data_IF_127581087565
#
_entry.id   IF_127581087565
#
_cell.length_a   1.000
_cell.length_b   1.000
_cell.length_c   1.000
_cell.angle_alpha   90.00
_cell.angle_beta   90.00
_cell.angle_gamma   90.00
#
_symmetry.space_group_name_H-M   'P 1'
#
loop_
_entity.id
_entity.type
_entity.pdbx_description
1 polymer ?
#
# COMPACT_ATOMS: atom_id res chain seq x y z
N UNK A 1 44.01 -1.56 18.19
CA UNK A 1 42.39 -2.26 18.60
C UNK A 1 42.44 -2.44 20.04
N UNK A 2 43.61 -1.88 20.82
CA UNK A 2 42.85 -1.72 22.53
C UNK A 2 41.61 -1.07 22.87
N UNK A 3 41.21 0.04 22.42
CA UNK A 3 39.76 0.53 22.85
C UNK A 3 38.49 0.10 21.75
N UNK A 4 38.72 -0.67 21.22
CA UNK A 4 38.15 -1.29 20.59
C UNK A 4 36.83 -2.64 20.76
N UNK A 5 35.40 -2.66 21.10
CA UNK A 5 34.96 -3.61 21.68
C UNK A 5 33.91 -3.81 20.24
N UNK A 6 33.85 -5.21 19.66
CA UNK A 6 34.00 -5.86 17.97
C UNK A 6 32.27 -6.85 18.46
N UNK A 7 31.12 -6.14 18.12
CA UNK A 7 29.77 -7.01 18.03
C UNK A 7 29.27 -7.71 17.02
N UNK A 8 29.03 -9.14 16.78
CA UNK A 8 28.81 -9.38 15.89
C UNK A 8 26.93 -9.46 15.57
N UNK A 9 26.38 -9.16 14.54
CA UNK A 9 24.77 -8.88 14.18
C UNK A 9 24.66 -9.94 13.20
N UNK A 10 23.82 -10.92 13.59
CA UNK A 10 23.49 -12.04 12.77
C UNK A 10 21.99 -11.95 12.16
N UNK A 11 22.04 -12.25 10.59
CA UNK A 11 20.43 -12.40 10.22
C UNK A 11 20.17 -14.21 10.12
N UNK A 12 19.27 -14.68 10.09
CA UNK A 12 19.19 -15.91 9.60
C UNK A 12 20.18 -16.85 10.04
N UNK A 13 21.22 -16.81 10.97
CA UNK A 13 22.40 -17.21 11.15
C UNK A 13 23.94 -17.07 10.47
N UNK A 14 23.65 -16.04 9.46
CA UNK A 14 24.35 -15.44 8.49
C UNK A 14 25.24 -13.93 9.37
N UNK A 15 26.58 -14.16 9.32
CA UNK A 15 26.29 -12.50 10.09
C UNK A 15 26.70 -11.15 8.82
N UNK A 16 25.85 -10.58 9.16
CA UNK A 16 25.32 -9.34 8.54
C UNK A 16 26.35 -8.10 9.01
N UNK A 17 26.28 -8.20 10.33
CA UNK A 17 27.02 -6.72 10.43
C UNK A 17 27.49 -6.55 11.68
N UNK A 18 28.94 -6.03 12.01
CA UNK A 18 30.09 -5.76 12.62
C UNK A 18 29.57 -4.74 13.71
N UNK A 19 29.18 -4.41 14.79
CA UNK A 19 29.19 -3.05 15.14
C UNK A 19 29.93 -2.83 16.39
N UNK A 20 30.86 -2.03 16.26
CA UNK A 20 32.42 -1.39 16.80
C UNK A 20 32.08 -0.48 17.52
N UNK A 21 32.19 -0.19 19.49
CA UNK A 21 32.56 0.44 19.88
C UNK A 21 33.58 0.92 20.62
N UNK A 22 33.50 2.23 20.47
CA UNK A 22 35.30 2.78 21.13
C UNK A 22 35.17 3.85 21.90
N UNK A 23 35.91 3.47 23.39
CA UNK A 23 36.29 3.62 24.45
C UNK A 23 36.34 2.36 25.25
N UNK A 24 36.95 3.42 26.74
CA UNK A 24 37.57 2.22 27.76
C UNK A 24 36.26 2.53 28.80
N UNK A 25 36.58 1.01 29.21
CA UNK A 25 35.89 0.43 30.28
C UNK A 25 34.17 -0.15 29.89
N UNK A 26 33.75 -0.46 31.17
CA UNK A 26 31.97 -1.50 31.27
C UNK A 26 31.23 -0.99 30.30
N UNK A 27 30.65 0.18 30.65
CA UNK A 27 30.17 1.43 29.80
C UNK A 27 30.11 1.09 28.18
N UNK A 28 31.85 1.43 27.75
CA UNK A 28 31.33 1.14 26.34
C UNK A 28 31.05 -0.54 25.74
N UNK A 29 31.28 -1.23 26.22
CA UNK A 29 30.39 -2.63 26.29
C UNK A 29 29.07 -2.52 26.51
N UNK A 30 28.94 -2.02 27.46
CA UNK A 30 27.15 -2.02 27.54
C UNK A 30 26.61 -1.21 26.35
N UNK A 31 26.79 -0.38 25.59
CA UNK A 31 26.65 0.43 24.94
C UNK A 31 26.22 -0.23 23.65
N UNK A 32 27.77 -1.10 23.44
CA UNK A 32 27.30 -1.60 22.54
C UNK A 32 26.71 -2.77 22.08
N UNK A 33 26.76 -3.43 23.18
CA UNK A 33 25.44 -5.19 23.29
C UNK A 33 24.26 -4.23 22.95
N UNK A 34 23.85 -3.04 23.84
CA UNK A 34 22.13 -2.01 23.47
C UNK A 34 22.60 -2.05 22.44
N UNK A 35 23.02 -1.67 21.60
CA UNK A 35 23.21 -1.33 20.00
C UNK A 35 22.70 -2.32 19.48
N UNK A 36 24.09 -3.45 19.75
CA UNK A 36 23.38 -4.64 18.90
C UNK A 36 22.15 -5.04 18.80
N UNK A 37 21.77 -4.79 20.04
CA UNK A 37 20.33 -5.63 20.29
C UNK A 37 18.78 -4.80 19.45
N UNK A 38 18.94 -3.39 19.53
CA UNK A 38 17.72 -2.41 19.09
C UNK A 38 18.19 -3.05 17.38
N UNK A 39 19.67 -3.10 17.16
CA UNK A 39 19.83 -3.59 15.51
C UNK A 39 19.49 -4.78 15.04
N UNK A 40 19.09 -5.93 15.86
CA UNK A 40 18.72 -6.81 15.62
C UNK A 40 16.92 -6.89 15.43
N UNK A 41 17.00 -5.94 16.26
CA UNK A 41 14.91 -5.60 16.80
C UNK A 41 14.54 -4.83 15.26
N UNK A 42 15.33 -3.92 15.18
CA UNK A 42 15.03 -3.02 14.41
C UNK A 42 15.17 -4.34 12.45
N UNK A 43 16.38 -5.39 12.61
CA UNK A 43 16.53 -5.84 11.30
C UNK A 43 15.15 -6.73 11.08
N UNK A 44 14.55 -7.17 12.10
CA UNK A 44 14.00 -8.00 12.17
C UNK A 44 12.47 -7.44 12.08
N UNK A 45 12.24 -6.44 12.62
CA UNK A 45 10.72 -5.65 11.98
C UNK A 45 11.11 -5.27 10.33
N UNK A 46 12.08 -4.68 10.19
CA UNK A 46 12.31 -4.07 8.72
C UNK A 46 11.80 -5.29 7.90
N UNK A 47 12.16 -6.58 7.79
CA UNK A 47 12.26 -7.47 7.82
C UNK A 47 10.97 -8.14 7.15
N UNK A 48 10.19 -7.88 8.54
CA UNK A 48 8.40 -8.33 8.74
C UNK A 48 8.04 -7.21 7.53
N UNK A 49 8.35 -5.90 7.38
CA UNK A 49 7.59 -4.80 6.62
C UNK A 49 7.82 -5.52 5.55
N UNK A 50 8.90 -5.23 4.86
CA UNK A 50 9.19 -5.83 3.80
C UNK A 50 8.54 -7.18 3.13
N UNK A 51 8.17 -7.90 3.64
CA UNK A 51 7.59 -9.86 3.58
C UNK A 51 5.90 -8.80 3.27
N UNK A 52 5.71 -8.43 4.46
CA UNK A 52 4.16 -7.95 4.16
C UNK A 52 3.94 -7.22 2.58
N UNK A 53 4.46 -5.75 2.71
CA UNK A 53 4.76 -4.96 1.34
C UNK A 53 4.69 -6.15 0.19
N UNK A 54 5.76 -7.09 0.11
CA UNK A 54 5.38 -7.73 -0.52
C UNK A 54 4.68 -8.66 -1.33
N UNK A 55 3.98 -9.19 -0.18
CA UNK A 55 3.24 -10.30 -0.31
C UNK A 55 1.45 -9.28 -0.95
N UNK A 56 1.56 -8.33 0.02
CA UNK A 56 0.62 -7.39 -0.58
C UNK A 56 0.24 -6.98 -1.89
N UNK A 57 1.82 -6.42 -2.59
CA UNK A 57 1.98 -6.42 -4.12
C UNK A 57 1.89 -6.85 -5.28
N UNK A 58 2.17 -8.58 -4.27
CA UNK A 58 1.70 -9.69 -5.30
C UNK A 58 0.32 -9.93 -5.52
N UNK A 59 -0.22 -9.98 -4.51
CA UNK A 59 -1.83 -10.42 -4.23
C UNK A 59 -2.58 -9.08 -5.30
N UNK A 60 -2.15 -7.82 -5.19
CA UNK A 60 -2.71 -6.78 -5.97
C UNK A 60 -2.72 -6.95 -7.46
N UNK A 61 -1.24 -7.41 -7.90
CA UNK A 61 -0.86 -8.09 -8.95
C UNK A 61 -1.44 -9.03 -9.62
N UNK A 62 -2.04 -10.14 -8.40
CA UNK A 62 -3.30 -11.39 -9.01
C UNK A 62 -1.72 -12.05 -9.25
N UNK A 63 -0.35 -12.20 -8.76
CA UNK A 63 0.54 -12.92 -9.32
C UNK A 63 0.96 -14.15 -7.66
N UNK A 64 -0.23 -14.57 -6.93
CA UNK A 64 -0.16 -15.70 -6.28
C UNK A 64 -0.96 -16.45 -6.68
N UNK A 65 -0.95 -17.49 -6.33
CA UNK A 65 -1.65 -18.72 -6.35
C UNK A 65 -2.48 -19.23 -4.85
N UNK A 66 -3.78 -19.36 -4.62
CA UNK A 66 -4.95 -19.60 -4.09
C UNK A 66 -4.29 -20.03 -2.34
N UNK A 67 -3.45 -20.90 -2.65
CA UNK A 67 -2.32 -21.63 -1.84
C UNK A 67 -1.05 -20.74 -1.26
N UNK A 68 -0.66 -20.32 -1.79
CA UNK A 68 0.46 -18.80 -1.79
C UNK A 68 -0.45 -18.41 -1.04
N UNK A 69 -1.35 -17.46 -1.31
CA UNK A 69 -2.22 -16.35 -0.26
C UNK A 69 -2.44 -16.94 0.87
N UNK A 70 -2.88 -18.21 1.17
CA UNK A 70 -3.38 -18.91 2.29
C UNK A 70 -2.18 -19.01 3.47
N UNK A 71 -0.92 -19.38 2.80
CA UNK A 71 0.38 -19.98 3.64
C UNK A 71 1.03 -18.31 4.25
N UNK A 72 1.46 -17.74 2.48
CA UNK A 72 1.81 -16.38 3.78
C UNK A 72 0.84 -15.66 4.42
N UNK A 73 -0.14 -15.12 4.28
CA UNK A 73 -1.23 -14.93 5.17
C UNK A 73 -1.02 -14.96 6.34
N UNK A 74 -0.89 -16.66 6.45
CA UNK A 74 -0.89 -16.86 7.74
C UNK A 74 0.68 -17.22 8.48
N UNK A 75 1.45 -17.32 7.16
CA UNK A 75 2.84 -16.60 8.09
C UNK A 75 3.19 -15.45 8.63
N UNK A 76 2.65 -14.43 8.06
CA UNK A 76 2.69 -13.06 7.89
C UNK A 76 1.44 -12.46 9.18
N UNK A 77 1.06 -13.33 10.01
CA UNK A 77 -0.57 -13.22 10.74
C UNK A 77 -1.15 -12.09 10.13
N UNK A 78 -1.68 -12.24 8.75
CA UNK A 78 -2.71 -11.40 8.16
C UNK A 78 -4.06 -12.30 7.94
N UNK A 79 -4.91 -11.07 9.45
CA UNK A 79 -6.47 -11.88 8.60
C UNK A 79 -6.85 -12.13 7.51
N UNK A 80 -7.47 -13.33 7.30
CA UNK A 80 -7.86 -13.66 6.01
C UNK A 80 -9.67 -12.98 5.64
N UNK A 81 -10.16 -13.35 6.76
CA UNK A 81 -11.71 -13.09 6.20
C UNK A 81 -12.19 -11.79 7.03
N UNK A 82 -11.61 -10.40 6.59
CA UNK A 82 -11.97 -9.37 7.03
C UNK A 82 -12.53 -8.25 5.85
N UNK A 83 -13.29 -7.60 6.18
CA UNK A 83 -14.00 -6.45 5.54
C UNK A 83 -12.64 -5.74 5.19
N UNK A 84 -12.20 -5.46 3.33
CA UNK A 84 -11.18 -4.30 3.19
C UNK A 84 -11.76 -4.04 2.20
N UNK A 85 -11.35 -2.90 1.61
CA UNK A 85 -11.34 -1.57 0.36
C UNK A 85 -9.93 -1.69 -0.04
N UNK A 86 -9.92 -1.37 -1.59
CA UNK A 86 -8.36 -0.75 -2.12
C UNK A 86 -8.67 0.54 -2.46
N UNK A 87 -8.28 1.40 -1.84
CA UNK A 87 -7.80 2.71 -2.69
C UNK A 87 -6.75 2.85 -3.65
N UNK A 88 -6.39 3.52 -4.26
CA UNK A 88 -5.86 4.40 -5.63
C UNK A 88 -5.66 5.25 -5.34
N UNK A 89 -4.06 6.19 -4.69
CA UNK A 89 -4.09 7.78 -4.59
C UNK A 89 -3.20 7.98 -6.00
N UNK A 90 -3.62 8.78 -6.67
CA UNK A 90 -2.36 9.08 -7.89
C UNK A 90 -2.44 10.49 -7.25
N UNK A 91 -0.86 10.60 -7.32
CA UNK A 91 -0.40 11.88 -7.71
C UNK A 91 0.27 12.55 -8.73
N UNK A 92 0.33 13.73 -8.87
CA UNK A 92 0.94 14.63 -9.80
C UNK A 92 2.30 14.23 -10.08
N UNK A 93 3.09 14.24 -8.97
CA UNK A 93 4.18 13.97 -9.18
C UNK A 93 5.27 12.52 -8.93
N UNK A 94 5.97 11.82 -9.76
CA UNK A 94 6.46 10.58 -9.69
C UNK A 94 7.42 10.68 -8.39
N UNK A 95 7.09 9.53 -7.87
CA UNK A 95 7.56 9.38 -6.57
C UNK A 95 7.99 10.13 -5.11
N UNK A 96 6.42 10.57 -5.05
CA UNK A 96 6.42 11.70 -3.76
C UNK A 96 6.06 10.78 -2.72
N UNK A 97 7.59 10.70 -2.31
CA UNK A 97 8.14 10.47 -0.75
C UNK A 97 7.20 11.02 0.07
N UNK A 98 6.60 12.42 0.46
CA UNK A 98 6.13 13.48 1.15
C UNK A 98 4.75 12.67 0.98
N UNK A 99 3.62 12.45 -0.39
CA UNK A 99 2.40 12.38 -0.26
C UNK A 99 2.75 11.02 0.62
N UNK A 100 3.41 10.05 -0.11
CA UNK A 100 3.25 8.78 0.97
C UNK A 100 3.40 8.26 2.62
N UNK A 101 4.22 8.85 2.29
CA UNK A 101 4.53 9.44 4.04
C UNK A 101 3.16 10.02 4.69
N UNK A 102 2.80 10.95 4.23
CA UNK A 102 1.44 11.67 4.66
C UNK A 102 0.38 10.45 4.96
N UNK A 103 0.00 9.99 3.62
CA UNK A 103 -0.82 8.94 3.77
C UNK A 103 -0.66 7.80 4.59
N UNK A 104 0.98 7.43 5.25
CA UNK A 104 1.18 6.60 6.39
C UNK A 104 1.03 6.96 7.33
N UNK A 105 1.01 8.38 7.72
CA UNK A 105 0.77 8.89 9.00
C UNK A 105 -0.72 9.19 9.29
N UNK A 106 -1.51 9.12 8.01
CA UNK A 106 -3.58 8.79 8.66
C UNK A 106 -3.43 7.59 8.72
N UNK A 107 -2.81 6.30 8.72
CA UNK A 107 -3.18 5.39 8.74
C UNK A 107 -2.05 4.31 9.82
N UNK A 108 -1.39 5.25 10.14
CA UNK A 108 -0.50 4.59 11.39
C UNK A 108 -1.36 3.74 12.33
N UNK A 109 -2.19 4.59 12.60
CA UNK A 109 -2.80 3.92 14.23
C UNK A 109 -3.51 2.33 14.39
N UNK A 110 -3.78 1.84 13.38
CA UNK A 110 -4.68 0.71 13.22
C UNK A 110 -3.69 -0.67 13.37
N UNK A 111 -2.92 -0.19 12.44
CA UNK A 111 -1.68 -1.55 12.16
C UNK A 111 -2.07 -2.60 11.32
N UNK A 112 -3.14 -2.25 10.70
CA UNK A 112 -3.98 -3.60 10.02
C UNK A 112 -3.83 -2.85 8.20
N UNK A 113 -3.90 -1.40 8.24
CA UNK A 113 -4.10 -1.24 6.86
C UNK A 113 -2.86 -1.57 6.59
N UNK A 114 -2.22 -1.14 4.90
CA UNK A 114 -1.32 -1.93 3.92
C UNK A 114 -1.03 -1.08 2.92
N UNK A 115 -0.02 -0.01 3.46
CA UNK A 115 0.55 1.31 1.85
C UNK A 115 1.67 0.42 1.59
N UNK A 116 1.78 0.23 0.69
CA UNK A 116 1.99 0.21 -0.62
C UNK A 116 2.30 1.14 -1.84
N UNK A 117 3.15 1.06 -2.73
CA UNK A 117 3.23 1.69 -4.24
C UNK A 117 3.69 0.35 -5.24
N UNK A 118 2.30 0.38 -6.46
CA UNK A 118 2.93 -0.71 -7.40
C UNK A 118 3.61 -0.17 -8.65
N UNK A 119 3.03 1.29 -8.96
CA UNK A 119 4.32 1.82 -9.75
C UNK A 119 4.75 3.29 -9.30
N UNK A 120 5.16 4.12 -10.04
CA UNK A 120 5.76 5.20 -9.74
C UNK A 120 4.94 6.64 -9.24
N UNK A 121 3.13 6.38 -9.45
CA UNK A 121 2.23 7.74 -9.48
C UNK A 121 1.64 6.72 -8.44
N UNK A 122 1.34 6.06 -8.26
CA UNK A 122 -0.07 4.97 -7.64
C UNK A 122 0.43 4.89 -6.41
N UNK A 123 -0.08 5.57 -5.07
CA UNK A 123 0.10 5.02 -3.46
C UNK A 123 -1.32 4.47 -3.33
N UNK A 124 -0.90 2.75 -3.32
CA UNK A 124 -1.95 1.58 -2.86
C UNK A 124 -2.11 1.85 -1.40
N UNK A 125 -3.63 2.04 -0.78
CA UNK A 125 -4.08 1.88 0.97
C UNK A 125 -4.76 0.47 0.45
N UNK A 126 -5.03 -0.35 1.24
CA UNK A 126 -5.81 -1.83 1.41
C UNK A 126 -6.14 -1.59 2.72
N UNK A 127 -7.18 -1.11 2.79
CA UNK A 127 -7.88 -0.44 4.30
C UNK A 127 -8.48 -1.14 4.47
N UNK A 128 -8.59 -2.08 6.09
CA UNK A 128 -9.39 -2.75 7.21
C UNK A 128 -10.91 -1.67 7.33
N UNK A 129 -12.21 -2.55 6.93
CA UNK A 129 -12.78 -1.89 7.60
C UNK A 129 -13.66 -2.34 8.76
N UNK A 130 -14.66 -1.90 9.65
CA UNK A 130 -15.06 -1.83 10.68
C UNK A 130 -16.16 -2.61 10.36
N UNK A 131 -17.17 -3.12 10.99
CA UNK A 131 -18.20 -3.72 10.49
C UNK A 131 -19.54 -2.79 10.40
N UNK A 132 -19.55 -1.47 10.94
CA UNK A 132 -20.11 -0.38 10.59
C UNK A 132 -20.09 -0.08 9.50
N UNK A 133 -18.83 0.12 8.89
CA UNK A 133 -18.21 0.88 7.73
C UNK A 133 -19.32 0.67 6.00
N UNK A 134 -19.58 1.96 5.71
CA UNK A 134 -20.59 1.87 4.58
C UNK A 134 -19.85 2.04 3.21
N UNK A 135 -20.15 2.86 2.27
CA UNK A 135 -20.00 2.97 0.87
C UNK A 135 -19.60 4.60 1.18
N UNK A 136 -20.56 5.38 1.93
CA UNK A 136 -20.33 6.87 2.56
C UNK A 136 -19.05 6.99 3.71
N UNK A 137 -18.79 6.28 4.86
CA UNK A 137 -17.57 6.28 5.10
C UNK A 137 -16.62 6.20 4.13
N UNK A 138 -15.96 5.29 3.25
CA UNK A 138 -15.45 5.26 2.38
C UNK A 138 -14.59 6.62 0.95
N UNK A 139 -16.35 6.96 1.03
CA UNK A 139 -16.24 8.52 -0.18
C UNK A 139 -15.39 9.11 0.69
N UNK A 140 -15.91 9.98 2.44
CA UNK A 140 -15.43 10.62 3.40
C UNK A 140 -14.01 10.22 4.08
N UNK A 141 -13.41 9.05 3.58
CA UNK A 141 -12.26 8.93 3.83
C UNK A 141 -11.31 9.35 2.45
N UNK A 142 -11.79 8.97 1.44
CA UNK A 142 -11.20 9.34 -0.04
C UNK A 142 -10.91 10.68 0.16
N UNK A 143 -11.99 11.43 0.66
CA UNK A 143 -12.08 12.91 0.39
C UNK A 143 -10.67 13.48 1.69
N UNK A 144 -10.82 12.73 2.56
CA UNK A 144 -9.92 13.07 3.80
C UNK A 144 -8.32 13.04 3.24
N UNK A 145 -8.25 12.04 2.65
CA UNK A 145 -6.65 11.61 1.95
C UNK A 145 -6.51 12.95 1.31
N UNK A 146 -7.44 13.06 0.02
CA UNK A 146 -7.10 14.36 -1.16
C UNK A 146 -7.10 15.84 0.00
N UNK A 147 -7.92 16.17 0.77
CA UNK A 147 -7.29 17.52 1.90
C UNK A 147 -6.54 17.16 2.05
N UNK A 148 -6.18 16.22 2.78
CA UNK A 148 -4.82 16.29 3.32
C UNK A 148 -3.41 16.21 2.50
N UNK A 149 -3.18 15.78 1.23
CA UNK A 149 -2.49 15.76 0.43
C UNK A 149 -2.56 17.08 -0.49
N UNK A 150 -4.00 17.36 -0.81
CA UNK A 150 -3.31 18.88 -1.08
C UNK A 150 -3.05 19.96 -0.21
N UNK A 151 -3.18 19.93 1.51
CA UNK A 151 -3.00 21.07 2.24
C UNK A 151 -1.07 20.57 2.62
N UNK A 152 -0.71 19.34 2.92
CA UNK A 152 0.72 19.14 3.16
C UNK A 152 1.44 18.82 2.53
N UNK A 153 1.08 18.16 1.03
CA UNK A 153 2.15 17.59 0.21
C UNK A 153 2.10 18.57 -0.75
N UNK A 154 1.02 19.89 -1.00
CA UNK A 154 0.77 20.40 -1.96
C UNK A 154 0.50 19.61 -3.49
N UNK A 155 0.20 18.73 -3.27
CA UNK A 155 -0.03 17.61 -4.49
C UNK A 155 -1.37 17.26 -4.79
N UNK A 156 -1.87 17.96 -6.15
CA UNK A 156 -2.92 17.43 -6.88
C UNK A 156 -3.19 15.80 -6.83
N UNK A 157 -4.15 15.39 -6.48
CA UNK A 157 -4.50 14.21 -5.91
C UNK A 157 -5.71 13.59 -6.66
N UNK A 158 -5.97 12.67 -7.41
CA UNK A 158 -6.78 11.68 -7.91
C UNK A 158 -7.19 10.46 -7.04
N UNK A 159 -8.25 10.36 -6.18
CA UNK A 159 -8.22 8.96 -5.49
C UNK A 159 -9.75 8.33 -5.55
N UNK A 160 -9.39 6.63 -6.11
CA UNK A 160 -10.19 6.36 -6.70
C UNK A 160 -10.27 5.11 -5.55
N UNK A 161 -11.73 4.10 -5.38
CA UNK A 161 -11.69 2.96 -4.71
C UNK A 161 -12.68 1.99 -5.24
N UNK A 162 -12.34 0.89 -4.99
CA UNK A 162 -13.18 -0.16 -5.49
C UNK A 162 -13.90 -0.92 -4.98
N UNK A 163 -14.76 -2.05 -4.55
CA UNK A 163 -15.83 -2.15 -3.69
C UNK A 163 -15.06 -2.90 -2.65
N UNK A 164 -15.88 -3.02 -1.84
CA UNK A 164 -15.70 -3.82 -0.49
C UNK A 164 -15.54 -5.13 -0.70
N UNK A 165 -14.59 -6.17 -0.07
CA UNK A 165 -14.24 -7.27 -0.13
C UNK A 165 -14.07 -7.48 1.14
N UNK A 166 -14.50 -9.13 1.08
CA UNK A 166 -14.31 -10.14 2.74
C UNK A 166 -13.45 -10.59 2.77
N UNK A 167 -12.97 -10.94 1.65
CA UNK A 167 -11.95 -12.25 1.79
C UNK A 167 -10.33 -11.39 1.32
N UNK A 168 -9.12 -11.52 1.94
CA UNK A 168 -8.03 -11.15 1.18
C UNK A 168 -7.66 -11.51 0.00
N UNK A 169 -8.04 -12.62 -0.86
CA UNK A 169 -7.98 -13.22 -2.00
C UNK A 169 -8.38 -12.59 -3.40
N UNK A 170 -9.61 -11.57 -2.63
CA UNK A 170 -10.08 -10.68 -3.70
C UNK A 170 -9.56 -8.79 -3.72
N UNK A 171 -8.71 -9.04 -2.79
CA UNK A 171 -8.11 -7.61 -3.09
C UNK A 171 -7.61 -7.43 -4.48
N UNK A 172 -6.96 -8.09 -5.21
CA UNK A 172 -6.92 -8.20 -6.82
C UNK A 172 -8.09 -7.63 -7.57
N UNK A 173 -9.05 -7.71 -7.39
CA UNK A 173 -10.61 -8.07 -7.75
C UNK A 173 -10.85 -6.19 -7.34
N UNK A 174 -10.78 -5.76 -6.32
CA UNK A 174 -10.85 -4.26 -5.61
C UNK A 174 -9.60 -3.38 -6.05
N UNK A 175 -8.62 -3.67 -6.62
CA UNK A 175 -7.53 -2.96 -7.11
C UNK A 175 -7.72 -2.96 -8.56
N UNK A 176 -8.23 -3.98 -9.58
CA UNK A 176 -8.62 -3.51 -10.59
C UNK A 176 -9.79 -2.72 -10.57
N UNK A 177 -10.51 -3.03 -10.23
CA UNK A 177 -12.16 -1.86 -10.03
C UNK A 177 -11.78 -0.38 -9.60
N UNK A 178 -10.80 -0.08 -8.53
CA UNK A 178 -10.47 0.79 -8.16
C UNK A 178 -9.48 1.61 -9.43
N UNK A 179 -8.42 0.63 -10.53
CA UNK A 179 -7.99 1.45 -11.32
C UNK A 179 -8.68 1.63 -12.49
N UNK A 180 -9.75 0.86 -12.52
CA UNK A 180 -10.40 1.23 -13.47
C UNK A 180 -11.52 2.82 -13.10
N UNK A 181 -12.26 2.47 -11.71
CA UNK A 181 -12.77 4.15 -11.42
C UNK A 181 -11.90 5.22 -11.42
N UNK A 182 -10.46 5.19 -11.67
CA UNK A 182 -9.56 6.01 -11.62
C UNK A 182 -9.19 6.59 -13.38
N UNK A 183 -9.61 5.34 -14.02
CA UNK A 183 -8.81 5.75 -15.65
C UNK A 183 -10.20 6.41 -16.21
N UNK A 184 -11.47 5.37 -15.72
CA UNK A 184 -12.76 6.45 -16.52
C UNK A 184 -13.84 7.08 -15.69
N UNK A 185 -12.78 7.80 -14.62
CA UNK A 185 -13.44 8.30 -13.69
C UNK A 185 -12.50 10.27 -14.01
N UNK A 186 -11.32 9.59 -14.69
CA UNK A 186 -10.65 11.06 -15.40
C UNK A 186 -11.37 11.50 -16.48
N UNK A 187 -11.79 10.24 -17.26
CA UNK A 187 -12.29 10.46 -18.81
C UNK A 187 -13.42 11.43 -18.64
N UNK A 188 -14.52 11.12 -17.94
CA UNK A 188 -16.23 11.07 -17.46
C UNK A 188 -16.25 12.08 -16.65
N UNK A 189 -15.07 12.85 -15.98
CA UNK A 189 -15.76 13.17 -14.07
C UNK A 189 -14.57 14.28 -13.87
N UNK A 190 -13.67 14.57 -15.12
CA UNK A 190 -11.95 15.17 -14.76
C UNK A 190 -12.13 16.54 -13.84
N UNK A 191 -13.43 16.84 -13.29
CA UNK A 191 -13.58 17.72 -12.14
C UNK A 191 -13.09 17.33 -10.95
N UNK A 192 -13.30 15.18 -11.04
CA UNK A 192 -13.70 15.18 -9.51
C UNK A 192 -11.95 14.24 -8.46
N UNK A 193 -11.91 14.89 -7.55
CA UNK A 193 -10.99 13.99 -7.00
C UNK A 193 -10.93 13.08 -6.89
N UNK A 194 -12.24 12.60 -6.16
CA UNK A 194 -12.63 11.21 -5.51
C UNK A 194 -14.05 10.58 -6.98
N UNK A 195 -13.89 9.45 -7.00
CA UNK A 195 -13.53 8.47 -7.73
C UNK A 195 -14.08 6.91 -7.53
N UNK A 196 -15.82 6.74 -7.01
CA UNK A 196 -16.01 5.69 -6.89
C UNK A 196 -16.31 4.77 -7.88
N UNK A 197 -15.78 3.36 -7.60
CA UNK A 197 -16.19 2.35 -8.88
C UNK A 197 -17.60 2.15 -8.62
N UNK A 198 -18.14 2.13 -7.73
CA UNK A 198 -20.20 1.66 -8.01
C UNK A 198 -20.51 3.03 -8.72
N UNK A 199 -20.06 4.04 -8.89
CA UNK A 199 -20.87 5.12 -9.11
C UNK A 199 -20.66 5.44 -10.67
N UNK A 200 -19.13 4.92 -11.58
CA UNK A 200 -18.95 4.69 -13.00
C UNK A 200 -20.74 4.36 -13.67
N UNK A 201 -21.33 3.51 -13.65
CA UNK A 201 -22.04 3.66 -14.33
C UNK A 201 -22.41 3.04 -15.27
N UNK A 202 -22.98 3.26 -17.11
CA UNK A 202 -22.34 3.06 -18.09
C UNK A 202 -21.17 2.79 -18.60
N UNK A 203 -20.02 3.87 -17.68
CA UNK A 203 -18.45 4.30 -18.19
C UNK A 203 -17.81 2.77 -18.27
N UNK A 204 -17.92 1.79 -17.46
CA UNK A 204 -17.79 0.57 -16.61
C UNK A 204 -18.04 -0.44 -18.19
N UNK A 205 -18.88 -0.21 -18.71
CA UNK A 205 -18.96 -1.11 -20.10
C UNK A 205 -18.06 -0.52 -20.99
N UNK A 206 -18.17 0.99 -21.35
CA UNK A 206 -17.61 1.56 -22.07
C UNK A 206 -16.63 1.24 -22.11
N UNK A 207 -15.39 1.97 -21.20
CA UNK A 207 -14.58 1.15 -20.97
C UNK A 207 -13.79 -0.20 -21.32
N UNK A 208 -14.64 -1.07 -21.29
CA UNK A 208 -14.31 -2.13 -21.11
C UNK A 208 -14.33 -2.67 -23.03
N UNK A 209 -15.06 -2.20 -23.78
CA UNK A 209 -15.23 -2.71 -25.19
C UNK A 209 -13.76 -2.25 -26.05
N UNK A 210 -13.76 -3.54 -26.56
CA UNK A 210 -12.14 -3.87 -27.34
C UNK A 210 -12.53 -2.33 -28.35
N UNK A 211 -11.54 -1.87 -28.12
CA UNK A 211 -11.42 -0.34 -29.52
C UNK A 211 -11.42 -0.83 -30.83
N UNK A 212 -11.60 -1.84 -31.48
CA UNK A 212 -12.05 -2.32 -33.05
C UNK A 212 -13.58 -2.32 -32.56
N UNK A 213 -13.94 -2.59 -31.92
CA UNK A 213 -15.57 -2.68 -31.91
C UNK A 213 -16.11 -1.24 -31.53
N UNK A 214 -15.43 -0.32 -30.72
CA UNK A 214 -15.73 1.00 -30.75
C UNK A 214 -15.36 1.86 -31.76
N UNK A 215 -14.42 1.44 -32.94
CA UNK A 215 -14.20 2.19 -33.79
C UNK A 215 -15.14 1.77 -35.04
N UNK A 216 -15.65 0.57 -34.81
CA UNK A 216 -16.62 -0.06 -35.92
C UNK A 216 -18.16 1.07 -35.51
N UNK A 217 -18.07 0.70 -34.43
CA UNK A 217 -19.63 1.27 -34.08
C UNK A 217 -19.70 3.27 -34.43
N UNK A 218 -18.63 3.94 -34.46
CA UNK A 218 -18.63 5.55 -33.76
C UNK A 218 -18.53 5.44 -35.91
N UNK A 219 -18.10 4.42 -36.73
CA UNK A 219 -17.48 4.53 -38.27
C UNK A 219 -19.58 4.19 -38.80
N UNK A 220 -19.88 3.14 -38.17
CA UNK A 220 -21.61 3.28 -38.47
C UNK A 220 -22.35 4.22 -38.09
N UNK A 221 -22.31 4.86 -37.23
CA UNK A 221 -23.12 6.32 -36.55
C UNK A 221 -22.84 7.24 -36.83
N UNK A 222 -21.09 7.84 -36.89
CA UNK A 222 -20.98 8.90 -37.67
C UNK A 222 -20.18 9.27 -38.85
#
# INVERSE_FOLDING_TARGET
LRNNQFFKVYDEGQLEYVVVSKGEGEETYTIGRIAVFQLQNMLVAYKERYDKDNFIKNLLLDNLLLVDIFNRAKKLHIEMNVRRVVYIIETSKEKDNEALETVRGLFTGSGKDFITAVDEKDIILVKELAEGDTYDSLEKTAQVIVDMLNTEAMARVHVAYGTIINDIKEVSRSYKEAKMALDVGKIFYGDKNVMAYSNLGIGRLIYQLPMPLCKMFIKEIF
#
